data_IF_689850309049
#
_entry.id   IF_689850309049
#
_cell.length_a   1.000
_cell.length_b   1.000
_cell.length_c   1.000
_cell.angle_alpha   90.00
_cell.angle_beta   90.00
_cell.angle_gamma   90.00
#
_symmetry.space_group_name_H-M   'P 1'
#
loop_
_entity.id
_entity.type
_entity.pdbx_description
1 polymer ?
#
# COMPACT_ATOMS: atom_id res chain seq x y z
N UNK A 1 2.95 -7.99 14.11
CA UNK A 1 2.17 -7.01 12.99
C UNK A 1 3.64 -7.03 11.82
N UNK A 2 4.77 -6.37 12.39
CA UNK A 2 5.75 -6.37 11.79
C UNK A 2 6.44 -7.27 10.45
N UNK A 3 5.72 -8.51 10.55
CA UNK A 3 5.94 -9.85 9.68
C UNK A 3 5.09 -9.49 8.79
N UNK A 4 3.48 -9.18 8.83
CA UNK A 4 2.66 -8.31 8.07
C UNK A 4 3.48 -7.29 7.39
N UNK A 5 3.98 -6.37 7.59
CA UNK A 5 4.63 -5.54 6.91
C UNK A 5 5.35 -5.76 6.13
N UNK A 6 6.47 -6.24 6.71
CA UNK A 6 7.64 -7.05 5.82
C UNK A 6 7.24 -7.48 4.33
N UNK A 7 6.10 -8.87 4.81
CA UNK A 7 5.54 -9.48 3.55
C UNK A 7 4.61 -8.09 2.60
N UNK A 8 4.04 -7.17 2.73
CA UNK A 8 3.30 -5.82 2.02
C UNK A 8 4.58 -5.15 1.27
N UNK A 9 5.58 -5.01 2.60
CA UNK A 9 6.93 -4.56 1.78
C UNK A 9 7.61 -4.87 0.67
N UNK A 10 7.54 -6.44 0.88
CA UNK A 10 8.11 -7.62 -0.41
C UNK A 10 7.01 -7.41 -1.66
N UNK A 11 5.23 -7.72 -1.40
CA UNK A 11 4.94 -7.85 -2.46
C UNK A 11 4.63 -6.25 -3.21
N UNK A 12 4.83 -5.14 -2.59
CA UNK A 12 5.29 -3.63 -3.09
C UNK A 12 6.62 -3.72 -3.82
N UNK A 13 7.44 -4.32 -3.44
CA UNK A 13 8.86 -4.37 -3.92
C UNK A 13 8.73 -5.09 -5.64
N UNK A 14 7.63 -5.93 -5.13
CA UNK A 14 8.06 -7.52 -6.34
C UNK A 14 7.38 -6.55 -7.34
N UNK A 15 6.09 -6.02 -7.10
CA UNK A 15 4.70 -5.32 -8.36
C UNK A 15 5.71 -4.09 -8.84
N UNK A 16 6.57 -3.01 -8.01
CA UNK A 16 6.98 -1.94 -8.68
C UNK A 16 8.48 -2.62 -9.58
N UNK A 17 8.91 -3.75 -9.55
CA UNK A 17 10.35 -4.56 -10.36
C UNK A 17 9.61 -4.98 -11.50
N UNK A 18 8.51 -5.47 -11.48
CA UNK A 18 7.92 -5.69 -12.35
C UNK A 18 7.11 -5.01 -13.41
N UNK A 19 6.87 -3.42 -13.03
CA UNK A 19 5.98 -2.89 -13.17
C UNK A 19 6.77 -1.99 -14.98
N UNK A 20 7.89 -1.23 -14.73
CA UNK A 20 8.55 -1.01 -15.83
C UNK A 20 8.59 -1.92 -17.45
N UNK A 21 8.47 -2.87 -17.24
CA UNK A 21 8.94 -4.06 -17.98
C UNK A 21 7.56 -4.51 -18.44
N UNK A 22 6.37 -4.53 -18.21
CA UNK A 22 5.18 -4.94 -18.40
C UNK A 22 4.44 -3.50 -19.59
N UNK A 23 4.92 -2.11 -19.20
CA UNK A 23 4.95 -0.97 -19.10
C UNK A 23 5.24 -0.84 -20.73
N UNK A 24 6.69 -1.54 -20.91
CA UNK A 24 7.17 -1.30 -22.28
C UNK A 24 7.32 -2.61 -22.89
N UNK A 25 6.84 -3.09 -22.58
CA UNK A 25 6.05 -4.45 -23.68
C UNK A 25 4.57 -3.82 -23.68
N UNK A 26 3.65 -2.91 -23.18
CA UNK A 26 2.33 -2.19 -23.80
C UNK A 26 2.59 -1.03 -24.82
N UNK A 27 3.87 -0.28 -24.37
CA UNK A 27 4.24 0.61 -25.01
C UNK A 27 4.41 -0.03 -26.97
N UNK A 28 4.66 -1.13 -27.19
CA UNK A 28 5.16 -1.44 -28.30
C UNK A 28 6.65 -1.62 -28.53
N UNK A 29 7.54 -0.96 -27.45
CA UNK A 29 8.99 -1.30 -27.64
C UNK A 29 9.69 -2.62 -27.80
N UNK A 30 8.84 -3.34 -27.83
CA UNK A 30 9.36 -4.98 -27.81
C UNK A 30 8.90 -6.19 -28.13
N UNK A 31 9.05 -6.93 -28.99
CA UNK A 31 8.67 -7.78 -30.06
C UNK A 31 8.02 -9.13 -28.65
N UNK A 32 7.50 -8.32 -27.95
CA UNK A 32 6.25 -9.29 -27.28
C UNK A 32 5.11 -9.52 -27.63
N UNK A 33 4.08 -10.38 -26.94
CA UNK A 33 2.80 -10.13 -27.45
C UNK A 33 2.23 -9.38 -26.41
N UNK A 34 1.04 -8.50 -27.00
CA UNK A 34 0.75 -7.47 -26.05
C UNK A 34 -0.48 -8.01 -25.02
N UNK A 35 -0.25 -9.42 -24.58
CA UNK A 35 -1.35 -9.69 -23.59
C UNK A 35 -0.52 -10.03 -22.71
N UNK A 36 0.63 -10.10 -22.77
CA UNK A 36 1.97 -10.60 -21.92
C UNK A 36 1.99 -9.18 -21.10
N UNK A 37 1.99 -8.32 -21.75
CA UNK A 37 2.22 -6.65 -21.53
C UNK A 37 1.11 -6.68 -20.54
N UNK A 38 -0.49 -6.73 -20.71
CA UNK A 38 -1.41 -6.58 -20.05
C UNK A 38 -1.38 -7.62 -18.91
N UNK A 39 -1.33 -8.59 -18.49
CA UNK A 39 -1.39 -9.51 -17.61
C UNK A 39 -0.17 -9.26 -16.31
N UNK A 40 0.86 -8.71 -17.15
CA UNK A 40 1.94 -8.76 -16.49
C UNK A 40 2.09 -7.00 -15.49
N UNK A 41 1.37 -5.94 -16.44
CA UNK A 41 1.00 -4.59 -15.78
C UNK A 41 -0.45 -5.00 -14.47
N UNK A 42 -1.47 -5.94 -15.00
CA UNK A 42 -2.44 -6.39 -14.20
C UNK A 42 -1.69 -6.76 -12.86
N UNK A 43 -0.72 -7.48 -12.52
CA UNK A 43 -0.59 -8.50 -12.01
C UNK A 43 0.46 -7.32 -11.22
N UNK A 44 1.58 -6.74 -11.47
CA UNK A 44 2.07 -5.22 -10.89
C UNK A 44 1.02 -4.59 -10.09
N UNK A 45 0.17 -4.07 -10.27
CA UNK A 45 -0.87 -2.99 -10.26
C UNK A 45 -1.08 -3.89 -9.13
N UNK A 46 -1.85 -5.23 -9.06
CA UNK A 46 -2.09 -5.96 -8.01
C UNK A 46 -1.43 -5.68 -6.88
N UNK A 47 0.10 -6.39 -6.88
CA UNK A 47 0.94 -6.89 -5.61
C UNK A 47 1.38 -5.10 -5.27
N UNK A 48 1.20 -4.62 -6.28
CA UNK A 48 1.33 -2.91 -5.01
C UNK A 48 0.43 -2.41 -4.42
N UNK A 49 -0.51 -3.06 -4.93
CA UNK A 49 -2.10 -2.18 -4.44
C UNK A 49 -1.49 -3.14 -2.89
N UNK A 50 -2.20 -5.07 -3.18
CA UNK A 50 -2.08 -5.70 -1.88
C UNK A 50 -0.80 -5.06 -1.21
N UNK A 51 0.18 -5.10 -1.20
CA UNK A 51 1.75 -4.37 -0.40
C UNK A 51 1.05 -3.38 -0.27
N UNK A 52 0.72 -2.18 -0.69
CA UNK A 52 0.75 -1.28 0.30
C UNK A 52 -0.51 -0.94 1.20
N UNK A 53 -1.30 -1.72 0.85
CA UNK A 53 -2.37 -1.76 1.85
C UNK A 53 -2.44 -2.96 2.90
N UNK A 54 -1.59 -3.86 2.96
CA UNK A 54 -1.58 -4.90 3.97
C UNK A 54 -0.33 -4.06 4.73
N UNK A 55 1.07 -3.43 4.37
CA UNK A 55 1.99 -2.41 4.94
C UNK A 55 1.33 -1.25 5.78
N UNK A 56 0.23 -0.51 4.96
CA UNK A 56 -0.49 0.44 5.68
C UNK A 56 -1.61 0.23 7.33
N UNK A 57 -2.11 -1.13 6.67
CA UNK A 57 -3.09 -1.56 7.86
C UNK A 57 -2.27 -2.09 8.84
N UNK A 58 -1.08 -2.79 8.85
CA UNK A 58 -0.41 -3.25 9.59
C UNK A 58 0.42 -2.60 10.46
N UNK A 59 0.86 -1.45 9.65
CA UNK A 59 1.71 -0.06 10.40
C UNK A 59 0.70 0.60 11.07
N UNK A 60 -0.44 0.86 10.40
CA UNK A 60 -1.71 1.75 11.52
C UNK A 60 -1.70 1.23 12.96
N UNK A 61 -2.00 -0.51 12.79
CA UNK A 61 -2.18 -1.48 13.93
C UNK A 61 -1.22 -1.57 14.73
N UNK A 62 0.31 -1.22 14.61
CA UNK A 62 1.28 -1.11 14.87
C UNK A 62 1.40 -0.03 15.97
N UNK A 63 1.18 1.47 15.51
CA UNK A 63 1.29 2.52 15.73
C UNK A 63 0.29 2.59 17.15
N UNK A 64 -0.95 2.15 16.63
CA UNK A 64 -2.10 2.32 17.44
C UNK A 64 -1.80 1.12 18.77
N UNK A 65 -1.51 0.43 18.87
CA UNK A 65 -1.04 -0.95 19.87
C UNK A 65 0.09 0.08 20.73
N UNK A 66 0.83 0.36 20.08
CA UNK A 66 1.96 1.04 20.92
C UNK A 66 1.86 2.68 21.79
N UNK A 67 1.03 2.90 21.11
CA UNK A 67 0.03 4.17 21.54
C UNK A 67 -0.54 3.71 23.27
N UNK A 68 -0.50 4.83 23.90
CA UNK A 68 -1.17 4.86 25.12
C UNK A 68 -2.39 5.04 24.63
N UNK A 69 -3.60 4.64 25.40
CA UNK A 69 -5.12 4.74 24.95
C UNK A 69 -5.35 6.19 24.67
N UNK A 70 -5.05 7.35 25.75
CA UNK A 70 -5.18 8.62 25.68
C UNK A 70 -4.59 9.58 24.42
N UNK A 71 -3.73 8.85 23.77
CA UNK A 71 -2.76 9.54 22.61
C UNK A 71 -3.24 8.93 21.20
N UNK A 72 -3.81 7.75 21.07
CA UNK A 72 -4.06 6.96 19.97
C UNK A 72 -4.84 7.83 18.94
N UNK A 73 -5.67 8.62 19.11
CA UNK A 73 -6.54 9.24 17.86
C UNK A 73 -5.01 10.29 17.31
N UNK A 74 -4.56 10.82 17.90
CA UNK A 74 -3.56 11.98 18.04
C UNK A 74 -2.51 11.02 16.88
N UNK A 75 -2.11 9.97 17.30
CA UNK A 75 -1.17 8.92 16.26
C UNK A 75 -1.50 8.95 14.93
N UNK A 76 -3.19 8.62 15.08
CA UNK A 76 -3.44 7.99 14.03
C UNK A 76 -3.54 9.68 13.45
N UNK A 77 -3.86 10.63 13.72
CA UNK A 77 -3.67 11.55 12.71
C UNK A 77 -2.77 12.11 12.22
N UNK A 78 -1.65 12.05 13.30
CA UNK A 78 -0.03 11.94 12.77
C UNK A 78 0.62 11.09 11.32
N UNK A 79 -0.54 9.87 11.55
CA UNK A 79 0.13 9.50 10.35
C UNK A 79 -0.52 9.69 8.94
N UNK A 80 -1.84 10.50 9.13
CA UNK A 80 -2.20 10.35 8.03
C UNK A 80 -1.66 11.69 7.64
N UNK A 81 -1.19 13.02 7.81
CA UNK A 81 -0.54 13.88 7.93
C UNK A 81 0.73 13.58 7.31
N UNK A 82 1.11 13.14 7.92
CA UNK A 82 2.94 12.45 7.32
C UNK A 82 2.79 11.85 6.20
N UNK A 83 1.41 10.92 5.87
CA UNK A 83 1.02 10.42 4.48
C UNK A 83 0.50 11.38 3.45
N UNK A 84 0.14 12.24 3.72
CA UNK A 84 -0.21 13.93 3.27
C UNK A 84 0.89 14.73 2.74
N UNK A 85 2.09 14.67 3.52
CA UNK A 85 3.28 15.29 3.19
C UNK A 85 4.25 14.52 2.35
N UNK A 86 4.09 12.97 2.20
CA UNK A 86 4.80 12.32 1.66
C UNK A 86 4.17 11.98 0.73
N UNK A 87 2.99 12.34 -0.18
CA UNK A 87 2.59 12.38 -1.30
C UNK A 87 2.65 13.49 -1.93
N UNK A 88 2.78 14.71 -1.23
CA UNK A 88 2.76 15.85 -1.87
C UNK A 88 4.48 15.98 -2.64
N UNK A 89 5.25 15.64 -1.48
CA UNK A 89 6.85 15.15 -1.94
C UNK A 89 7.20 14.31 -2.27
N UNK A 90 6.57 13.19 -2.93
CA UNK A 90 6.56 12.18 -3.76
C UNK A 90 6.06 12.47 -5.24
N UNK A 91 4.96 13.32 -5.21
CA UNK A 91 4.50 14.33 -6.58
C UNK A 91 5.18 14.99 -6.81
N UNK A 92 5.91 15.70 -5.68
CA UNK A 92 6.91 17.02 -6.25
C UNK A 92 8.33 16.59 -6.63
N UNK A 93 8.69 15.78 -6.70
CA UNK A 93 10.06 14.62 -6.76
C UNK A 93 10.19 13.91 -8.18
N UNK A 94 8.64 13.26 -8.14
CA UNK A 94 8.22 12.55 -9.44
C UNK A 94 8.31 13.26 -10.58
N UNK A 95 7.59 14.65 -10.47
CA UNK A 95 7.04 15.41 -11.54
C UNK A 95 8.41 16.03 -12.12
N UNK A 96 9.37 16.36 -11.10
CA UNK A 96 10.75 17.15 -10.83
C UNK A 96 11.52 16.20 -11.68
N UNK A 97 11.94 14.73 -11.30
CA UNK A 97 12.56 14.03 -12.17
C UNK A 97 11.96 13.24 -13.37
N UNK A 98 10.99 13.22 -13.81
CA UNK A 98 9.91 12.70 -15.08
C UNK A 98 9.96 14.35 -15.97
N UNK A 99 10.51 15.57 -16.09
CA UNK A 99 10.21 16.74 -16.17
C UNK A 99 10.82 16.86 -17.74
N UNK A 100 11.97 15.91 -17.95
CA UNK A 100 12.35 15.31 -19.29
C UNK A 100 12.30 14.42 -19.40
N UNK A 101 10.67 13.47 -19.92
CA UNK A 101 10.73 12.21 -19.55
C UNK A 101 11.50 11.17 -20.76
N UNK A 102 11.86 10.09 -20.66
CA UNK A 102 12.64 9.25 -21.33
C UNK A 102 12.16 8.04 -20.81
N UNK A 103 12.01 6.64 -21.36
CA UNK A 103 11.32 5.54 -21.07
C UNK A 103 12.50 4.77 -19.54
N UNK A 104 13.82 5.46 -20.17
CA UNK A 104 15.01 4.84 -19.76
C UNK A 104 15.05 5.60 -17.92
N UNK A 105 14.35 7.04 -17.74
CA UNK A 105 14.20 7.76 -16.72
C UNK A 105 12.70 7.06 -15.68
N UNK A 106 11.77 6.70 -16.40
CA UNK A 106 10.91 6.27 -15.95
C UNK A 106 11.32 4.80 -15.06
N UNK A 107 11.97 3.79 -15.93
CA UNK A 107 12.55 2.63 -15.26
C UNK A 107 13.14 2.90 -14.18
N UNK A 108 14.14 3.88 -13.57
CA UNK A 108 14.98 4.27 -13.04
C UNK A 108 14.33 5.07 -11.81
N UNK A 109 13.27 5.97 -12.37
CA UNK A 109 12.50 6.44 -10.99
C UNK A 109 11.97 5.28 -10.34
N UNK A 110 11.12 4.25 -11.02
CA UNK A 110 10.24 3.44 -10.66
C UNK A 110 11.28 2.41 -9.57
N UNK A 111 12.60 1.78 -10.41
CA UNK A 111 13.03 1.15 -9.42
C UNK A 111 14.04 1.52 -8.44
N UNK A 112 13.93 2.97 -8.21
CA UNK A 112 14.82 3.93 -7.03
C UNK A 112 13.25 3.79 -5.92
N UNK A 113 12.55 3.79 -6.28
CA UNK A 113 11.11 4.07 -5.49
C UNK A 113 10.55 3.34 -4.71
N UNK A 114 11.39 1.70 -5.27
CA UNK A 114 11.26 0.10 -5.07
C UNK A 114 11.63 0.63 -4.08
N UNK A 115 13.45 0.83 -4.39
CA UNK A 115 14.52 0.31 -3.00
C UNK A 115 14.27 1.22 -2.03
N UNK A 116 13.77 2.61 -2.27
CA UNK A 116 13.86 3.66 -1.13
C UNK A 116 12.65 3.08 -0.24
N UNK A 117 12.02 2.89 -0.67
CA UNK A 117 10.75 2.32 -0.14
C UNK A 117 10.78 1.20 0.88
N UNK A 118 11.60 0.09 0.45
CA UNK A 118 12.45 -0.63 0.71
C UNK A 118 13.12 -0.57 2.39
N UNK A 119 13.83 0.80 1.54
CA UNK A 119 15.11 1.68 3.01
C UNK A 119 14.37 1.93 3.68
N UNK A 120 13.56 2.66 3.69
CA UNK A 120 12.82 3.69 4.33
C UNK A 120 11.58 2.82 5.98
N UNK A 121 11.38 1.25 5.29
CA UNK A 121 10.37 0.43 5.87
C UNK A 121 11.76 -0.32 6.93
N UNK A 122 13.08 -0.60 6.07
CA UNK A 122 14.13 -0.70 7.12
C UNK A 122 14.02 -0.11 8.47
N UNK A 123 14.27 0.75 7.84
CA UNK A 123 14.68 1.98 8.68
C UNK A 123 13.88 2.26 10.26
N UNK A 124 12.10 2.69 9.76
CA UNK A 124 11.07 2.44 9.96
C UNK A 124 10.66 1.30 11.45
N UNK A 125 11.15 0.40 10.88
CA UNK A 125 10.89 -0.92 11.38
C UNK A 125 11.94 -1.24 12.62
N UNK A 126 13.08 -0.72 12.32
CA UNK A 126 14.36 -1.02 13.58
C UNK A 126 13.83 -0.89 14.82
N UNK A 127 13.99 -1.94 15.26
CA UNK A 127 13.38 -1.97 17.06
C UNK A 127 12.29 -1.46 17.55
N UNK A 128 11.26 -1.56 16.40
CA UNK A 128 9.78 -0.90 16.66
C UNK A 128 9.00 -2.34 18.11
N UNK A 129 9.34 -3.19 17.42
CA UNK A 129 8.40 -4.34 17.93
C UNK A 129 9.46 -4.92 19.28
N UNK A 130 9.12 -4.82 20.30
CA UNK A 130 9.37 -5.65 21.55
C UNK A 130 8.71 -6.95 21.30
N UNK A 131 9.47 -7.59 21.29
CA UNK A 131 8.97 -9.26 21.32
C UNK A 131 8.34 -9.61 22.58
N UNK A 132 6.84 -10.16 22.74
CA UNK A 132 6.33 -10.47 23.39
C UNK A 132 5.90 -11.93 23.57
N UNK A 133 7.06 -12.46 23.96
CA UNK A 133 6.88 -14.27 24.01
C UNK A 133 4.94 -14.17 24.19
N UNK A 134 4.75 -13.74 25.38
CA UNK A 134 3.07 -14.26 25.72
C UNK A 134 2.06 -14.07 24.68
N UNK A 135 1.84 -13.16 24.11
CA UNK A 135 1.06 -12.84 22.73
C UNK A 135 0.97 -13.85 21.55
N UNK A 136 2.45 -14.53 21.63
CA UNK A 136 2.60 -15.26 20.45
C UNK A 136 2.47 -16.84 21.06
N UNK A 137 2.27 -17.18 22.11
CA UNK A 137 2.04 -18.41 22.63
C UNK A 137 1.14 -19.03 22.11
N UNK A 138 1.10 -20.30 21.97
CA UNK A 138 0.32 -21.42 21.09
C UNK A 138 -0.70 -21.51 21.59
N UNK A 139 -0.63 -21.03 23.41
CA UNK A 139 -1.48 -21.67 23.98
C UNK A 139 -2.92 -20.12 24.19
N UNK A 140 -2.39 -19.01 23.69
CA UNK A 140 -3.29 -17.40 23.21
C UNK A 140 -4.44 -18.02 22.80
N UNK A 141 -5.65 -17.70 22.92
CA UNK A 141 -7.03 -18.36 22.44
C UNK A 141 -6.74 -17.19 20.91
N UNK A 142 -7.43 -17.79 19.70
CA UNK A 142 -6.81 -16.87 18.71
C UNK A 142 -8.43 -17.37 17.93
N UNK A 143 -9.39 -16.77 18.29
CA UNK A 143 -10.83 -16.68 17.86
C UNK A 143 -10.42 -16.76 16.23
N UNK A 144 -10.73 -18.18 15.71
CA UNK A 144 -11.19 -18.73 13.99
C UNK A 144 -11.61 -16.76 13.01
N UNK A 145 -11.58 -16.59 12.24
CA UNK A 145 -11.91 -15.32 11.37
C UNK A 145 -12.81 -15.34 11.56
N UNK A 146 -13.76 -16.76 11.23
CA UNK A 146 -15.18 -16.62 10.81
C UNK A 146 -15.87 -16.31 12.19
N UNK A 147 -15.77 -16.53 13.35
CA UNK A 147 -16.42 -16.27 14.90
C UNK A 147 -15.99 -14.34 14.71
N UNK A 148 -14.89 -13.93 14.61
CA UNK A 148 -14.79 -12.39 14.55
C UNK A 148 -15.49 -11.65 13.25
N UNK A 149 -15.31 -12.12 12.02
CA UNK A 149 -16.33 -11.70 11.53
C UNK A 149 -17.37 -11.99 11.50
N UNK A 150 -18.06 -12.44 11.97
CA UNK A 150 -19.50 -12.86 12.69
C UNK A 150 -19.89 -11.89 13.41
N UNK A 151 -18.64 -11.41 14.40
CA UNK A 151 -19.32 -10.72 15.67
C UNK A 151 -19.08 -9.47 15.16
N UNK A 152 -18.67 -9.31 14.25
CA UNK A 152 -17.97 -7.65 13.25
C UNK A 152 -19.42 -7.73 13.16
N UNK A 153 -20.13 -8.26 11.88
CA UNK A 153 -21.08 -7.84 11.19
C UNK A 153 -22.46 -7.90 12.18
N UNK A 154 -22.99 -9.09 13.02
CA UNK A 154 -23.70 -8.52 14.16
C UNK A 154 -23.46 -7.30 14.60
N UNK A 155 -22.92 -6.87 14.67
CA UNK A 155 -22.84 -5.09 15.18
C UNK A 155 -23.61 -4.25 14.72
N UNK A 156 -23.92 -4.06 13.42
CA UNK A 156 -24.68 -3.54 12.77
C UNK A 156 -24.22 -2.20 12.29
N UNK A 157 -23.88 -1.31 13.05
CA UNK A 157 -23.01 0.15 12.64
C UNK A 157 -21.50 -0.27 11.93
N UNK A 158 -20.61 -1.14 12.27
CA UNK A 158 -19.04 -1.21 11.46
C UNK A 158 -19.82 -2.23 10.07
N UNK A 159 -20.58 -2.86 10.01
CA UNK A 159 -21.25 -3.48 8.31
C UNK A 159 -21.99 -2.18 7.49
N UNK A 160 -21.91 -1.30 8.48
CA UNK A 160 -22.61 -0.17 7.51
C UNK A 160 -21.29 0.86 7.22
N UNK A 161 -20.52 1.29 8.25
CA UNK A 161 -19.37 2.14 8.48
C UNK A 161 -18.56 1.49 6.91
N UNK A 162 -18.50 -0.14 7.11
CA UNK A 162 -17.67 -0.65 6.04
C UNK A 162 -18.32 -0.35 4.38
N UNK A 163 -19.49 -0.59 4.40
CA UNK A 163 -20.11 -0.78 3.04
C UNK A 163 -19.87 0.72 2.46
N UNK A 164 -20.48 1.52 3.24
CA UNK A 164 -20.10 3.17 3.20
C UNK A 164 -18.80 3.43 2.76
N UNK A 165 -17.89 3.24 3.72
CA UNK A 165 -16.43 3.67 3.49
C UNK A 165 -16.46 3.23 1.88
N UNK A 166 -16.38 1.38 1.83
CA UNK A 166 -16.24 0.89 0.58
C UNK A 166 -17.14 1.49 -0.90
N UNK A 167 -18.15 2.05 -0.81
CA UNK A 167 -18.96 2.71 -2.18
C UNK A 167 -18.01 4.12 -1.89
N UNK A 168 -17.90 5.05 -1.45
CA UNK A 168 -17.29 6.47 -1.11
C UNK A 168 -15.74 6.16 -1.78
N UNK A 169 -15.23 5.47 -1.63
CA UNK A 169 -13.73 4.71 -1.80
C UNK A 169 -14.12 4.70 -3.33
N UNK A 170 -14.67 3.57 -3.57
CA UNK A 170 -15.02 3.40 -5.39
C UNK A 170 -15.52 4.56 -5.84
N UNK A 171 -16.40 5.19 -5.67
CA UNK A 171 -16.52 6.55 -6.27
C UNK A 171 -15.74 7.44 -6.62
N UNK A 172 -14.79 7.86 -5.41
CA UNK A 172 -13.79 8.15 -5.50
C UNK A 172 -12.61 7.93 -6.31
N UNK A 173 -12.55 6.94 -6.34
CA UNK A 173 -11.94 6.03 -7.67
C UNK A 173 -12.15 6.05 -8.99
N UNK A 174 -12.99 5.74 -9.35
CA UNK A 174 -13.99 6.11 -10.44
C UNK A 174 -13.91 7.34 -11.08
N UNK A 175 -13.74 8.41 -10.33
CA UNK A 175 -13.89 10.18 -10.40
C UNK A 175 -12.37 9.94 -11.11
N UNK A 176 -11.74 9.68 -10.41
CA UNK A 176 -9.88 9.78 -10.77
C UNK A 176 -10.23 9.10 -12.30
N UNK A 177 -10.30 8.02 -12.58
CA UNK A 177 -10.55 7.58 -13.83
C UNK A 177 -11.09 8.11 -15.08
N UNK A 178 -12.50 8.98 -14.64
CA UNK A 178 -13.35 9.74 -15.54
C UNK A 178 -12.45 10.79 -15.76
N UNK A 179 -11.77 11.55 -14.72
CA UNK A 179 -10.96 13.19 -14.90
C UNK A 179 -9.67 13.34 -16.10
N UNK A 180 -9.85 12.16 -16.01
CA UNK A 180 -7.98 12.13 -16.50
C UNK A 180 -8.19 11.82 -18.12
N UNK A 181 -9.15 11.74 -18.55
CA UNK A 181 -9.80 11.45 -20.21
C UNK A 181 -9.92 12.99 -21.01
N UNK A 182 -10.60 13.72 -19.96
CA UNK A 182 -11.03 15.17 -20.20
C UNK A 182 -10.23 16.04 -20.29
N UNK A 183 -8.73 16.42 -19.84
CA UNK A 183 -7.77 17.01 -19.43
C UNK A 183 -6.73 16.95 -21.17
N UNK A 184 -7.11 16.61 -22.44
CA UNK A 184 -6.37 16.43 -23.44
C UNK A 184 -7.28 17.21 -24.74
#
# INVERSE_FOLDING_TARGET
RVPYIWMGTLLQFGGLSIMPFALLILSGDTHGPAWIGTVAAALAFLLVGAGLHTTQTAGLALATDLAPAANRARVVALLYVTLLVGMITGATAFGWLLADFAQIKLIQVIQGAAVLTVLLNVVALWKQEARDPSRTSLTAPRPPFRESWAAFIAGGRASRLLVAVGLGTAAFAMQDILLEPQAR
#
